data_IF_600723183111
#
_entry.id   IF_600723183111
#
_cell.length_a   1.000
_cell.length_b   1.000
_cell.length_c   1.000
_cell.angle_alpha   90.00
_cell.angle_beta   90.00
_cell.angle_gamma   90.00
#
_symmetry.space_group_name_H-M   'P 1'
#
loop_
_entity.id
_entity.type
_entity.pdbx_description
1 polymer ?
#
# COMPACT_ATOMS: atom_id res chain seq x y z
N UNK A 1 -2.00 16.98 11.71
CA UNK A 1 -1.37 16.73 10.58
C UNK A 1 -1.56 15.17 9.79
N UNK A 2 -2.02 15.14 8.86
CA UNK A 2 -1.64 13.74 8.30
C UNK A 2 -0.82 12.68 7.97
N UNK A 3 -0.08 11.87 8.41
CA UNK A 3 1.42 11.20 8.14
C UNK A 3 0.92 10.37 6.63
N UNK A 4 2.09 10.65 5.88
CA UNK A 4 2.24 10.04 4.84
C UNK A 4 2.75 8.77 4.54
N UNK A 5 2.44 7.69 4.14
CA UNK A 5 2.67 5.84 4.31
C UNK A 5 3.81 6.11 3.06
N UNK A 6 4.69 5.03 3.39
CA UNK A 6 5.43 4.92 1.33
C UNK A 6 4.98 2.87 2.26
N UNK A 7 5.11 2.32 1.42
CA UNK A 7 5.19 0.70 1.30
C UNK A 7 5.68 0.16 -0.29
N UNK A 8 6.84 -0.77 0.51
CA UNK A 8 7.37 -1.08 -0.90
C UNK A 8 7.65 -2.65 -0.50
N UNK A 9 6.45 -3.21 -1.60
CA UNK A 9 6.58 -4.76 -1.97
C UNK A 9 4.99 -5.49 -1.56
N UNK A 10 4.43 -5.67 -2.62
CA UNK A 10 2.52 -6.27 -2.66
C UNK A 10 3.19 -7.59 -2.30
N UNK A 11 3.11 -8.62 -1.56
CA UNK A 11 3.55 -10.09 -1.82
C UNK A 11 2.17 -10.58 -0.85
N UNK A 12 1.95 -12.08 -0.48
CA UNK A 12 0.55 -12.27 0.07
C UNK A 12 0.17 -11.57 1.14
N UNK A 13 1.20 -10.39 2.35
CA UNK A 13 1.20 -10.08 3.67
C UNK A 13 0.97 -8.48 2.86
N UNK A 14 1.62 -8.05 2.30
CA UNK A 14 1.95 -6.62 1.87
C UNK A 14 0.59 -5.79 1.62
N UNK A 15 -0.47 -6.61 0.34
CA UNK A 15 -1.73 -6.11 -0.12
C UNK A 15 -2.32 -5.85 1.31
N UNK A 16 -2.85 -6.49 2.03
CA UNK A 16 -3.36 -6.55 3.22
C UNK A 16 -3.12 -5.73 4.08
N UNK A 17 -1.55 -5.25 4.19
CA UNK A 17 -1.33 -4.28 5.48
C UNK A 17 -1.35 -3.34 4.34
N UNK A 18 -1.13 -2.48 2.91
CA UNK A 18 -1.66 -1.66 2.22
C UNK A 18 -2.92 -0.99 2.03
N UNK A 19 -3.83 -2.38 1.91
CA UNK A 19 -5.24 -2.00 1.96
C UNK A 19 -5.93 -1.68 3.68
N UNK A 20 -5.49 -2.01 4.79
CA UNK A 20 -5.82 -1.55 6.22
C UNK A 20 -5.01 -0.15 6.48
N UNK A 21 -3.89 0.31 5.72
CA UNK A 21 -3.55 1.87 5.87
C UNK A 21 -4.28 2.67 4.96
N UNK A 22 -4.64 2.31 3.80
CA UNK A 22 -5.79 3.19 3.17
C UNK A 22 -6.90 3.14 3.67
N UNK A 23 -8.09 1.98 4.13
CA UNK A 23 -8.82 2.41 5.18
C UNK A 23 -9.20 2.80 6.57
N UNK A 24 -7.39 2.83 6.93
CA UNK A 24 -7.23 3.89 8.33
C UNK A 24 -7.58 5.78 7.24
N UNK A 25 -7.53 5.98 6.34
CA UNK A 25 -7.23 6.93 6.04
C UNK A 25 -5.99 7.85 5.99
N UNK A 26 -4.88 7.02 5.90
CA UNK A 26 -3.38 7.50 5.91
C UNK A 26 -3.17 7.60 4.24
N UNK A 27 -2.53 8.84 3.80
CA UNK A 27 -1.98 8.64 2.29
C UNK A 27 -1.12 8.10 2.13
N UNK A 28 -1.58 7.17 1.21
CA UNK A 28 -0.15 5.69 0.24
C UNK A 28 0.20 5.74 -0.76
N UNK A 29 1.53 5.53 -0.55
CA UNK A 29 2.79 5.68 -1.88
C UNK A 29 3.10 4.22 -1.86
N UNK A 30 2.44 3.35 -2.44
CA UNK A 30 3.10 1.85 -3.09
C UNK A 30 4.09 2.04 -3.98
N UNK A 31 5.19 0.66 -3.79
CA UNK A 31 6.08 0.55 -5.02
C UNK A 31 6.55 -1.18 -4.91
N UNK A 32 5.92 -1.27 -6.28
CA UNK A 32 5.98 -3.01 -6.31
C UNK A 32 7.08 -3.21 -7.38
N UNK A 33 8.38 -4.33 -7.87
CA UNK A 33 8.65 -4.95 -8.81
C UNK A 33 7.57 -5.20 -9.68
N UNK A 34 6.57 -5.72 -9.73
CA UNK A 34 5.48 -6.43 -10.58
C UNK A 34 4.25 -5.10 -10.38
N UNK A 35 3.98 -3.87 -11.05
CA UNK A 35 3.25 -3.11 -11.14
C UNK A 35 2.11 -3.24 -10.90
N UNK A 36 1.83 -4.35 -11.59
CA UNK A 36 0.23 -4.76 -11.48
C UNK A 36 -0.24 -5.46 -10.17
N UNK A 37 0.80 -5.55 -9.65
CA UNK A 37 -0.08 -5.88 -7.86
C UNK A 37 -0.28 -5.03 -7.06
N UNK A 38 0.09 -3.40 -7.78
CA UNK A 38 -0.83 -2.46 -7.23
C UNK A 38 -2.15 -2.31 -7.37
N UNK A 39 -2.00 -2.74 -8.45
CA UNK A 39 -3.69 -2.50 -9.48
C UNK A 39 -5.06 -2.42 -8.83
N UNK A 40 -4.59 -3.74 -7.82
CA UNK A 40 -5.65 -4.21 -6.62
C UNK A 40 -5.81 -3.74 -5.40
N UNK A 41 -5.13 -2.56 -5.35
CA UNK A 41 -5.07 -1.49 -3.95
C UNK A 41 -6.21 -0.48 -4.35
#
# INVERSE_FOLDING_TARGET
MIEKVGFIGLGIMGQGMSANILKAGFPLTVWNRTASKADAL
#
